data_IF_074656074216
#
_entry.id   IF_074656074216
#
_cell.length_a   1.000
_cell.length_b   1.000
_cell.length_c   1.000
_cell.angle_alpha   90.00
_cell.angle_beta   90.00
_cell.angle_gamma   90.00
#
_symmetry.space_group_name_H-M   'P 1'
#
loop_
_entity.id
_entity.type
_entity.pdbx_description
1 polymer ?
#
# COMPACT_ATOMS: atom_id res chain seq x y z
N UNK A 1 -45.54 3.84 25.08
CA UNK A 1 -44.16 4.46 25.78
C UNK A 1 -43.07 4.00 26.04
N UNK A 2 -42.65 2.90 25.22
CA UNK A 2 -41.34 2.59 25.16
C UNK A 2 -40.13 3.46 24.90
N UNK A 3 -39.77 3.89 26.15
CA UNK A 3 -38.05 4.76 25.88
C UNK A 3 -37.19 3.85 26.38
N UNK A 4 -37.12 3.79 25.05
CA UNK A 4 -35.63 2.91 25.30
C UNK A 4 -34.43 3.23 24.23
N UNK A 5 -33.94 4.63 24.88
CA UNK A 5 -32.75 4.90 24.88
C UNK A 5 -31.35 4.65 25.82
N UNK A 6 -31.16 3.17 24.93
CA UNK A 6 -30.07 3.02 26.05
C UNK A 6 -28.95 3.63 25.11
N UNK A 7 -28.23 4.71 26.21
CA UNK A 7 -27.36 5.12 26.06
C UNK A 7 -26.01 4.36 25.80
N UNK A 8 -25.71 4.47 24.01
CA UNK A 8 -24.84 3.86 22.80
C UNK A 8 -23.82 5.32 23.70
N UNK A 9 -23.22 5.22 24.34
CA UNK A 9 -21.56 6.20 25.21
C UNK A 9 -20.97 6.09 23.69
N UNK A 10 -21.49 6.00 22.62
CA UNK A 10 -20.79 6.25 21.05
C UNK A 10 -19.72 7.30 21.35
N UNK A 11 -18.38 7.31 21.25
CA UNK A 11 -17.07 8.25 21.27
C UNK A 11 -17.17 9.12 20.01
N UNK A 12 -17.26 10.51 19.84
CA UNK A 12 -17.67 10.88 18.62
C UNK A 12 -16.48 10.78 18.14
N UNK A 13 -16.38 10.97 16.54
CA UNK A 13 -15.28 10.55 15.49
C UNK A 13 -14.09 11.64 15.69
N UNK A 14 -14.04 12.86 16.77
CA UNK A 14 -12.92 13.52 16.40
C UNK A 14 -12.53 13.35 17.94
N UNK A 15 -13.04 12.58 19.15
CA UNK A 15 -12.71 11.85 20.01
C UNK A 15 -11.67 10.42 19.82
N UNK A 16 -12.27 10.16 18.96
CA UNK A 16 -11.40 8.95 18.89
C UNK A 16 -10.10 9.17 17.87
N UNK A 17 -10.15 10.10 17.06
CA UNK A 17 -8.93 10.73 16.36
C UNK A 17 -7.79 11.03 16.96
N UNK A 18 -8.89 12.26 18.29
CA UNK A 18 -7.99 12.97 18.45
C UNK A 18 -6.98 11.97 19.84
N UNK A 19 -7.80 11.01 20.13
CA UNK A 19 -7.20 10.00 21.52
C UNK A 19 -6.07 8.92 20.61
N UNK A 20 -6.83 8.78 19.09
CA UNK A 20 -5.34 7.95 18.26
C UNK A 20 -4.62 8.86 18.00
N UNK A 21 -4.33 10.02 18.08
CA UNK A 21 -3.17 10.97 17.57
C UNK A 21 -2.00 10.83 18.73
N UNK A 22 -2.96 10.87 20.10
CA UNK A 22 -2.13 11.23 21.13
C UNK A 22 -1.57 9.98 21.88
N UNK A 23 -1.75 8.88 21.66
CA UNK A 23 -1.74 7.43 22.28
C UNK A 23 -0.65 7.12 21.17
N UNK A 24 -0.70 7.32 20.02
CA UNK A 24 -0.36 6.68 18.43
C UNK A 24 1.14 7.37 18.45
N UNK A 25 1.78 8.79 19.14
CA UNK A 25 2.72 9.18 19.47
C UNK A 25 3.10 8.96 20.39
N UNK A 26 2.83 8.61 20.96
CA UNK A 26 3.63 8.07 22.99
C UNK A 26 4.37 6.57 22.09
N UNK A 27 3.70 5.94 21.17
CA UNK A 27 3.84 4.40 20.71
C UNK A 27 4.59 4.74 19.65
N UNK A 28 4.71 5.70 18.95
CA UNK A 28 5.56 6.01 18.25
C UNK A 28 7.09 6.21 18.60
N UNK A 29 7.37 7.19 19.55
CA UNK A 29 8.43 7.34 20.29
C UNK A 29 9.06 6.14 21.00
N UNK A 30 8.30 4.94 21.48
CA UNK A 30 8.63 3.94 22.14
C UNK A 30 9.01 3.30 20.54
N UNK A 31 8.78 3.00 19.73
CA UNK A 31 9.14 2.36 18.32
C UNK A 31 10.70 2.71 18.04
N UNK A 32 10.80 4.34 17.92
CA UNK A 32 12.04 4.93 17.69
C UNK A 32 12.94 4.64 18.60
N UNK A 33 13.45 4.63 20.12
CA UNK A 33 13.96 3.83 20.89
C UNK A 33 13.95 2.55 20.68
N UNK A 34 13.31 1.64 20.73
CA UNK A 34 13.44 0.17 20.18
C UNK A 34 14.18 -0.06 18.93
N UNK A 35 14.07 0.89 17.96
CA UNK A 35 14.70 0.10 16.80
C UNK A 35 15.89 1.02 16.61
N UNK A 36 16.07 2.20 17.72
CA UNK A 36 17.36 3.08 17.51
C UNK A 36 17.17 3.53 15.88
N UNK A 37 16.09 4.57 15.89
CA UNK A 37 15.57 5.32 14.34
C UNK A 37 15.09 6.41 14.37
N UNK A 38 15.01 6.99 13.21
CA UNK A 38 14.08 8.23 13.21
C UNK A 38 12.95 7.29 12.25
N UNK A 39 11.63 7.60 12.89
CA UNK A 39 10.25 7.02 12.57
C UNK A 39 9.71 7.88 11.62
N UNK A 40 8.88 7.39 10.87
CA UNK A 40 8.12 8.04 9.54
C UNK A 40 7.06 7.37 9.61
N UNK A 41 5.57 7.58 9.53
CA UNK A 41 4.45 6.78 9.70
C UNK A 41 3.76 7.30 8.59
N UNK A 42 3.13 6.28 7.75
CA UNK A 42 2.38 6.24 6.76
C UNK A 42 1.49 4.82 6.90
N UNK A 43 0.61 5.23 7.14
CA UNK A 43 -0.82 4.29 7.76
C UNK A 43 -1.97 4.29 7.00
N UNK A 44 -2.50 3.70 6.08
CA UNK A 44 -3.78 3.71 5.56
C UNK A 44 -5.01 2.17 5.87
N UNK A 45 -6.03 3.28 6.34
CA UNK A 45 -7.31 2.14 6.21
C UNK A 45 -7.58 1.55 4.87
N UNK A 46 -7.70 0.07 5.04
CA UNK A 46 -7.41 -0.61 3.74
C UNK A 46 -8.49 -0.45 2.98
N UNK A 47 -9.93 -0.32 3.03
CA UNK A 47 -10.89 -0.13 2.31
C UNK A 47 -11.46 1.07 2.06
N UNK A 48 -10.24 2.53 2.57
CA UNK A 48 -10.73 3.90 2.47
C UNK A 48 -9.59 4.52 2.03
N UNK A 49 -8.47 3.92 1.74
CA UNK A 49 -7.58 4.74 1.72
C UNK A 49 -6.39 3.52 0.45
N UNK A 50 -5.50 4.43 -0.11
CA UNK A 50 -4.63 4.02 -1.26
C UNK A 50 -3.72 4.91 -1.48
N UNK A 51 -2.57 4.51 -1.62
CA UNK A 51 -1.24 5.20 -2.69
C UNK A 51 -2.00 5.78 -3.63
N UNK A 52 -1.86 7.35 -3.41
CA UNK A 52 -2.25 8.22 -4.65
C UNK A 52 -1.56 9.59 -5.08
N UNK A 53 -1.42 10.21 -5.97
CA UNK A 53 -0.38 11.45 -5.98
C UNK A 53 -0.63 12.13 -4.89
N UNK A 54 -1.65 12.05 -4.30
CA UNK A 54 -2.09 13.47 -3.06
C UNK A 54 -1.11 12.57 -1.93
N UNK A 55 -0.77 11.46 -1.85
CA UNK A 55 -0.16 10.95 -0.92
C UNK A 55 1.34 11.47 -0.99
N UNK A 56 2.19 11.91 -2.31
CA UNK A 56 3.22 12.54 -2.35
C UNK A 56 2.98 13.89 -2.40
N UNK A 57 2.21 14.65 -2.16
CA UNK A 57 1.80 16.10 -1.78
C UNK A 57 2.02 15.81 -0.43
N UNK A 58 1.00 15.60 0.63
CA UNK A 58 0.70 15.18 2.04
C UNK A 58 2.34 15.15 2.09
N UNK A 59 2.94 13.99 1.88
CA UNK A 59 4.64 13.40 2.47
C UNK A 59 5.16 14.60 2.21
N UNK A 60 5.47 15.16 0.90
CA UNK A 60 6.29 16.41 0.81
C UNK A 60 6.18 17.28 1.41
N UNK A 61 4.86 18.04 1.81
CA UNK A 61 4.12 19.13 2.95
C UNK A 61 4.96 18.55 4.20
N UNK A 62 4.60 17.29 4.77
CA UNK A 62 4.62 16.51 5.71
C UNK A 62 6.57 16.83 6.14
N UNK A 63 7.56 16.50 5.55
CA UNK A 63 8.47 16.63 5.52
C UNK A 63 9.08 18.16 5.68
N UNK A 64 8.50 19.32 4.80
CA UNK A 64 8.72 20.22 4.82
C UNK A 64 8.71 21.19 5.87
N UNK A 65 7.37 20.98 6.65
CA UNK A 65 6.69 21.32 8.13
C UNK A 65 7.76 20.90 8.93
N UNK A 66 8.45 19.34 8.88
CA UNK A 66 8.88 18.83 10.16
C UNK A 66 10.55 18.94 9.48
N UNK A 67 10.92 19.34 8.68
CA UNK A 67 12.34 19.27 8.36
C UNK A 67 13.44 19.80 9.38
N UNK A 68 13.37 20.11 10.61
CA UNK A 68 13.97 20.32 11.90
C UNK A 68 13.99 18.77 12.43
N UNK A 69 13.05 18.30 12.37
CA UNK A 69 12.94 16.66 13.75
C UNK A 69 14.02 15.79 12.23
N UNK A 70 13.75 16.45 10.72
CA UNK A 70 14.07 14.79 9.97
C UNK A 70 15.62 15.32 9.54
N UNK A 71 16.57 15.60 10.13
CA UNK A 71 17.64 15.78 10.60
C UNK A 71 18.88 15.25 12.20
N UNK A 72 19.73 14.38 11.00
CA UNK A 72 21.30 13.89 12.36
C UNK A 72 20.61 12.59 12.66
N UNK A 73 19.71 11.97 12.11
CA UNK A 73 19.54 10.29 12.33
C UNK A 73 20.72 9.15 11.44
N UNK A 74 20.95 7.92 12.00
CA UNK A 74 21.79 6.94 10.95
C UNK A 74 20.99 6.06 9.89
N UNK A 75 19.67 6.19 11.03
CA UNK A 75 18.71 5.02 10.41
C UNK A 75 17.15 5.95 9.99
N UNK A 76 16.56 5.91 8.66
CA UNK A 76 15.59 6.24 8.81
C UNK A 76 13.85 5.21 8.45
N UNK A 77 13.55 4.47 9.63
CA UNK A 77 12.29 3.81 9.46
C UNK A 77 11.26 4.50 8.92
N UNK A 78 10.78 4.15 7.95
CA UNK A 78 8.98 3.97 7.11
C UNK A 78 8.00 3.02 7.22
N UNK A 79 7.30 3.49 8.83
CA UNK A 79 6.40 2.49 8.90
C UNK A 79 5.40 2.62 7.61
N UNK A 80 5.07 1.55 7.51
CA UNK A 80 4.02 1.45 6.07
C UNK A 80 2.96 0.28 6.72
N UNK A 81 2.00 0.83 6.43
CA UNK A 81 0.62 -0.09 6.31
C UNK A 81 -0.12 0.25 5.20
N UNK A 82 -0.81 -0.41 3.98
CA UNK A 82 -0.93 0.01 2.95
C UNK A 82 -1.68 -1.36 1.91
N UNK A 83 -3.30 -0.99 1.52
CA UNK A 83 -3.07 -2.15 0.35
C UNK A 83 -2.65 -1.40 -1.27
N UNK A 84 -2.14 -0.81 -0.82
CA UNK A 84 -0.85 -0.52 -2.51
C UNK A 84 -1.62 0.97 -3.10
N UNK A 85 -1.73 0.95 -4.18
CA UNK A 85 -2.34 2.16 -5.62
C UNK A 85 -1.55 2.45 -6.44
N UNK A 86 -1.36 3.88 -6.99
CA UNK A 86 -0.62 3.96 -7.61
C UNK A 86 0.70 3.74 -7.78
N UNK A 87 1.21 3.17 -8.73
CA UNK A 87 2.43 2.98 -8.88
C UNK A 87 3.75 3.80 -8.81
N UNK A 88 3.18 4.98 -9.90
CA UNK A 88 4.47 5.95 -9.92
C UNK A 88 3.91 7.03 -8.97
N UNK A 89 2.74 7.17 -7.92
CA UNK A 89 3.04 7.91 -6.63
C UNK A 89 4.03 7.28 -5.63
N UNK A 90 4.13 6.05 -5.58
CA UNK A 90 4.59 5.44 -4.30
C UNK A 90 6.32 5.71 -5.21
N UNK A 91 6.42 5.26 -6.51
CA UNK A 91 8.03 5.63 -7.23
C UNK A 91 8.49 7.13 -6.31
N UNK A 92 7.07 7.96 -6.63
CA UNK A 92 8.04 9.17 -6.11
C UNK A 92 8.34 9.30 -4.20
N UNK A 93 7.56 8.81 -3.94
CA UNK A 93 7.41 8.79 -1.97
C UNK A 93 8.96 7.82 -2.20
N UNK A 94 9.42 7.24 -2.91
CA UNK A 94 10.53 6.15 -2.71
C UNK A 94 11.28 7.24 -2.64
N UNK A 95 11.15 7.84 -3.93
CA UNK A 95 12.31 8.47 -4.46
C UNK A 95 12.31 9.79 -3.74
N UNK A 96 11.43 10.21 -3.05
CA UNK A 96 11.72 11.48 -1.38
C UNK A 96 12.50 11.03 -0.28
N UNK A 97 11.80 9.60 0.14
CA UNK A 97 12.68 8.94 1.12
C UNK A 97 13.95 8.24 0.72
N UNK A 98 13.96 8.06 -0.13
CA UNK A 98 15.43 7.78 -0.42
C UNK A 98 16.64 9.01 -0.62
N UNK A 99 16.28 10.18 -1.00
CA UNK A 99 16.85 11.75 -0.58
C UNK A 99 17.22 12.16 0.46
N UNK A 100 15.87 12.17 1.43
CA UNK A 100 15.91 11.97 3.01
C UNK A 100 16.86 11.68 3.71
N UNK A 101 17.09 9.89 3.74
CA UNK A 101 18.01 9.05 3.99
C UNK A 101 19.31 9.88 3.25
N UNK A 102 19.47 9.40 2.26
CA UNK A 102 21.12 10.14 1.89
C UNK A 102 21.50 11.66 2.07
N UNK A 103 20.54 12.66 2.30
CA UNK A 103 21.06 13.67 3.08
C UNK A 103 21.70 13.55 4.30
N UNK A 104 21.26 12.63 5.04
CA UNK A 104 21.26 12.40 6.12
C UNK A 104 22.77 11.01 6.47
N UNK A 105 23.19 10.98 5.27
CA UNK A 105 23.94 9.70 4.89
C UNK A 105 23.46 8.39 6.27
N UNK A 106 22.28 8.26 5.94
CA UNK A 106 21.45 7.44 6.65
C UNK A 106 20.67 5.92 5.80
N UNK A 107 20.49 4.60 6.57
CA UNK A 107 20.02 3.62 6.30
C UNK A 107 18.58 4.05 5.95
N UNK A 108 17.59 3.64 4.96
CA UNK A 108 16.32 3.37 5.32
C UNK A 108 15.81 2.15 5.11
N UNK A 109 14.64 1.92 6.14
CA UNK A 109 14.25 0.42 6.39
C UNK A 109 12.68 0.48 6.12
N UNK A 110 12.07 -0.22 5.56
CA UNK A 110 10.72 -0.11 5.89
C UNK A 110 9.99 -1.17 6.74
N UNK A 111 9.36 -0.83 7.57
CA UNK A 111 8.76 -1.43 8.73
C UNK A 111 7.19 -1.03 8.28
N UNK A 112 7.14 -2.89 8.15
CA UNK A 112 5.28 -3.30 7.77
C UNK A 112 4.59 -4.16 8.88
N UNK A 113 3.90 -3.17 9.69
CA UNK A 113 3.31 -3.65 11.09
C UNK A 113 2.35 -5.20 10.48
N UNK A 114 1.51 -4.85 9.48
CA UNK A 114 0.81 -5.86 9.02
C UNK A 114 0.83 -5.92 7.41
N UNK A 115 0.69 -5.39 6.47
CA UNK A 115 0.35 -5.31 5.31
C UNK A 115 1.06 -4.19 4.53
N UNK A 116 1.76 -4.46 3.34
CA UNK A 116 2.50 -3.80 2.69
C UNK A 116 2.03 -4.17 0.82
N UNK A 117 1.04 -4.23 0.44
CA UNK A 117 0.24 -4.66 -1.09
C UNK A 117 0.43 -3.86 -2.11
N UNK A 118 1.51 -4.78 -3.19
CA UNK A 118 1.44 -3.88 -4.80
C UNK A 118 2.37 -3.00 -4.91
N UNK A 119 1.74 -1.90 -4.60
CA UNK A 119 2.20 -0.37 -5.20
C UNK A 119 2.88 -0.47 -3.56
N UNK A 120 2.66 -0.48 -2.36
CA UNK A 120 3.29 -0.32 -1.03
C UNK A 120 4.52 -1.19 -0.94
N UNK A 121 4.37 -3.04 -1.60
CA UNK A 121 5.51 -3.18 -2.22
C UNK A 121 6.88 -3.16 -2.65
N UNK A 122 6.27 -2.03 -3.35
CA UNK A 122 7.13 -1.55 -4.76
C UNK A 122 7.84 -0.43 -4.18
N UNK A 123 7.30 0.03 -3.08
CA UNK A 123 7.79 1.70 -2.02
C UNK A 123 8.75 0.73 -1.33
N UNK A 124 8.08 -0.52 -0.40
CA UNK A 124 9.24 -1.23 0.32
C UNK A 124 10.20 -1.69 -0.14
N UNK A 125 10.35 -1.95 -1.56
CA UNK A 125 11.78 -2.17 -2.15
C UNK A 125 12.67 -1.41 -2.12
N UNK A 126 12.15 -0.01 -1.99
CA UNK A 126 13.66 0.44 -2.53
C UNK A 126 14.48 0.89 -0.97
N UNK A 127 13.85 0.30 0.01
CA UNK A 127 14.88 0.46 1.25
C UNK A 127 16.13 -0.37 1.48
N UNK A 128 16.85 0.04 2.35
CA UNK A 128 18.00 -0.83 2.40
C UNK A 128 17.63 -2.78 3.05
N UNK A 129 16.67 -2.34 3.76
CA UNK A 129 15.79 -3.29 4.52
C UNK A 129 14.28 -3.44 4.85
N UNK A 130 13.71 -4.48 4.61
CA UNK A 130 12.51 -4.69 5.51
C UNK A 130 12.30 -5.42 6.75
N UNK A 131 11.54 -4.46 7.34
CA UNK A 131 11.43 -5.19 9.08
C UNK A 131 10.04 -5.68 8.71
N UNK A 132 9.71 -6.76 9.38
CA UNK A 132 8.00 -7.46 8.99
C UNK A 132 8.29 -8.15 10.79
N UNK A 133 6.49 -7.47 11.09
CA UNK A 133 6.11 -8.45 12.33
C UNK A 133 5.78 -10.09 11.64
N UNK A 134 5.67 -10.94 12.65
CA UNK A 134 5.72 -12.16 11.99
C UNK A 134 4.12 -12.78 11.77
N UNK A 135 3.43 -11.86 11.42
CA UNK A 135 1.86 -11.21 10.34
C UNK A 135 1.65 -11.02 9.34
N UNK A 136 3.06 -9.79 9.67
CA UNK A 136 3.19 -9.00 8.36
C UNK A 136 3.23 -9.64 6.91
N UNK A 137 2.72 -9.12 5.69
CA UNK A 137 2.51 -9.82 4.38
C UNK A 137 2.95 -8.61 3.12
N UNK A 138 3.63 -9.01 2.79
CA UNK A 138 3.77 -8.10 1.15
C UNK A 138 3.39 -8.56 0.28
N UNK A 139 2.43 -8.04 -0.61
CA UNK A 139 1.92 -8.74 -1.98
C UNK A 139 2.81 -8.49 -3.97
N UNK A 140 2.02 -9.28 -4.36
CA UNK A 140 2.44 -9.04 -5.65
C UNK A 140 2.48 -7.44 -6.42
N UNK A 141 3.34 -7.42 -7.23
CA UNK A 141 3.51 -5.77 -7.70
C UNK A 141 2.59 -6.51 -9.39
N UNK A 142 1.75 -6.56 -9.67
CA UNK A 142 1.45 -6.99 -10.91
C UNK A 142 -0.21 -5.94 -11.16
N UNK A 143 0.54 -5.02 -12.09
CA UNK A 143 -0.40 -4.09 -12.48
C UNK A 143 -1.90 -4.53 -12.63
N UNK A 144 -2.82 -3.34 -11.93
CA UNK A 144 -4.16 -3.64 -12.13
C UNK A 144 -4.62 -2.75 -13.36
N UNK A 145 -6.29 -3.26 -13.49
CA UNK A 145 -6.70 -2.68 -14.83
C UNK A 145 -8.43 -2.72 -14.41
N UNK A 146 -8.93 -1.83 -14.54
CA UNK A 146 -10.65 -1.85 -14.47
C UNK A 146 -11.17 -2.43 -16.09
N UNK A 147 -11.98 -3.00 -15.87
CA UNK A 147 -12.97 -3.59 -16.96
C UNK A 147 -13.91 -3.10 -17.09
N UNK A 148 -14.45 -2.59 -18.33
CA UNK A 148 -15.74 -2.02 -19.33
C UNK A 148 -17.27 -2.38 -17.70
N UNK A 149 -16.91 -3.61 -17.01
CA UNK A 149 -17.85 -3.99 -16.29
C UNK A 149 -17.09 -3.28 -14.44
N UNK A 150 -16.32 -2.72 -14.65
CA UNK A 150 -16.41 -2.07 -13.07
C UNK A 150 -15.32 -2.99 -12.12
N UNK A 151 -14.87 -4.07 -12.76
CA UNK A 151 -13.91 -4.92 -12.03
C UNK A 151 -12.58 -4.32 -12.04
N UNK A 152 -11.87 -4.60 -11.22
CA UNK A 152 -10.31 -4.81 -11.35
C UNK A 152 -9.93 -6.09 -11.69
N UNK A 153 -8.91 -6.44 -12.55
CA UNK A 153 -8.41 -7.78 -12.82
C UNK A 153 -6.81 -7.25 -13.61
N UNK A 154 -5.98 -8.56 -13.03
CA UNK A 154 -4.32 -7.96 -12.98
C UNK A 154 -4.32 -8.13 -14.64
N UNK A 155 -3.57 -6.96 -15.34
CA UNK A 155 -2.97 -6.80 -16.79
C UNK A 155 -2.89 -8.62 -17.44
N UNK A 156 -1.59 -9.08 -17.03
CA UNK A 156 -1.26 -10.49 -16.88
C UNK A 156 -2.63 -11.48 -17.02
N UNK A 157 -3.40 -11.46 -16.07
CA UNK A 157 -5.10 -12.55 -16.14
C UNK A 157 -5.45 -12.04 -17.70
N UNK A 158 -5.51 -10.89 -17.99
CA UNK A 158 -6.23 -10.56 -18.98
C UNK A 158 -5.62 -11.17 -20.29
N UNK A 159 -4.00 -10.48 -20.22
CA UNK A 159 -2.84 -11.56 -21.06
C UNK A 159 -2.54 -12.69 -21.33
N UNK A 160 -2.95 -13.42 -20.12
CA UNK A 160 -2.87 -15.02 -19.85
C UNK A 160 -4.06 -15.89 -21.16
N UNK A 161 -5.33 -15.37 -20.25
CA UNK A 161 -6.51 -15.64 -21.07
C UNK A 161 -6.35 -15.30 -22.02
N UNK A 162 -6.25 -14.53 -23.11
CA UNK A 162 -5.99 -14.20 -24.54
C UNK A 162 -4.86 -15.59 -24.81
N UNK A 163 -3.87 -15.53 -24.22
CA UNK A 163 -3.20 -16.64 -25.03
C UNK A 163 -3.37 -17.87 -24.20
N UNK A 164 -3.80 -18.43 -23.50
CA UNK A 164 -4.64 -19.79 -23.76
C UNK A 164 -5.80 -19.85 -24.53
N UNK A 165 -6.50 -18.56 -25.21
CA UNK A 165 -7.90 -18.96 -26.19
C UNK A 165 -7.01 -18.87 -27.60
N UNK A 166 -5.81 -18.34 -27.86
CA UNK A 166 -5.13 -18.19 -28.92
C UNK A 166 -4.37 -19.87 -29.21
N UNK A 167 -3.73 -20.76 -27.72
CA UNK A 167 -3.53 -21.89 -28.37
C UNK A 167 -5.00 -22.64 -28.65
N UNK A 168 -5.97 -22.57 -27.99
CA UNK A 168 -6.96 -23.60 -27.88
C UNK A 168 -7.18 -23.48 -29.10
N UNK A 169 -7.50 -22.29 -30.00
CA UNK A 169 -7.74 -21.86 -31.67
C UNK A 169 -6.89 -22.97 -32.28
N UNK A 170 -5.52 -22.47 -32.15
CA UNK A 170 -4.67 -23.19 -32.94
C UNK A 170 -4.58 -24.91 -32.70
N UNK A 171 -5.17 -25.26 -31.83
CA UNK A 171 -5.09 -26.60 -31.27
C UNK A 171 -6.08 -27.73 -32.06
N UNK A 172 -7.46 -26.21 -32.13
CA UNK A 172 -8.73 -26.69 -32.69
C UNK A 172 -8.94 -26.23 -33.83
N UNK A 173 -7.90 -27.30 -35.28
CA UNK A 173 -7.92 -26.99 -36.57
C UNK A 173 -9.13 -27.17 -37.14
N UNK A 174 -10.35 -26.95 -36.68
CA UNK A 174 -12.17 -27.00 -36.89
C UNK A 174 -13.17 -25.80 -36.51
N UNK A 175 -12.22 -24.57 -36.40
CA UNK A 175 -13.03 -23.39 -36.27
C UNK A 175 -12.95 -23.09 -37.65
N UNK A 176 -13.82 -22.70 -38.39
CA UNK A 176 -14.47 -21.86 -39.15
C UNK A 176 -13.99 -20.64 -39.10
N UNK A 177 -13.77 -20.13 -40.08
CA UNK A 177 -13.29 -18.63 -40.84
C UNK A 177 -13.79 -17.78 -40.19
N UNK A 178 -15.68 -17.72 -40.31
CA UNK A 178 -16.17 -16.59 -39.12
C UNK A 178 -15.89 -16.85 -38.05
N UNK A 179 -16.22 -18.17 -37.28
CA UNK A 179 -16.23 -18.28 -36.03
C UNK A 179 -14.86 -17.51 -35.49
N UNK A 180 -13.79 -17.61 -36.07
CA UNK A 180 -12.22 -17.26 -35.84
C UNK A 180 -12.31 -15.41 -35.57
N UNK A 181 -13.03 -15.18 -36.90
CA UNK A 181 -13.35 -13.68 -37.32
C UNK A 181 -14.17 -13.26 -36.04
N UNK A 182 -14.92 -13.87 -35.32
CA UNK A 182 -16.13 -13.22 -34.58
C UNK A 182 -15.47 -13.13 -33.19
N UNK A 183 -14.86 -14.17 -32.91
CA UNK A 183 -13.94 -14.01 -31.66
C UNK A 183 -12.91 -12.95 -31.91
N UNK A 184 -12.14 -12.62 -33.35
CA UNK A 184 -11.12 -11.54 -33.07
C UNK A 184 -11.62 -10.38 -32.58
N UNK A 185 -12.82 -10.34 -33.33
CA UNK A 185 -13.25 -9.26 -33.15
C UNK A 185 -13.95 -8.66 -31.68
N UNK A 186 -13.69 -9.66 -30.82
CA UNK A 186 -14.41 -9.30 -29.41
C UNK A 186 -13.26 -9.09 -28.22
N UNK A 187 -12.15 -9.12 -29.24
CA UNK A 187 -10.76 -9.51 -28.43
C UNK A 187 -10.28 -7.93 -28.51
N UNK A 188 -9.94 -7.18 -27.53
CA UNK A 188 -9.40 -5.63 -27.36
C UNK A 188 -8.01 -6.04 -27.61
N UNK A 189 -7.64 -6.10 -29.20
CA UNK A 189 -5.80 -6.89 -29.25
C UNK A 189 -5.04 -5.42 -29.16
N UNK A 190 -5.89 -3.96 -29.05
CA UNK A 190 -4.90 -2.42 -28.67
C UNK A 190 -4.61 -2.79 -27.36
N UNK A 191 -5.54 -3.07 -26.75
CA UNK A 191 -5.40 -3.06 -24.87
C UNK A 191 -4.41 -4.24 -24.87
N UNK A 192 -4.12 -5.47 -25.16
CA UNK A 192 -2.91 -6.24 -25.01
C UNK A 192 -1.60 -5.92 -25.34
N UNK A 193 -1.43 -4.95 -26.07
CA UNK A 193 -0.31 -4.28 -26.54
C UNK A 193 -0.35 -3.33 -25.13
N UNK A 194 -0.91 -2.63 -24.68
CA UNK A 194 -0.87 -1.38 -23.24
C UNK A 194 -0.74 -2.53 -21.97
N UNK A 195 -1.24 -3.89 -21.58
CA UNK A 195 -1.41 -4.69 -20.47
C UNK A 195 0.22 -5.19 -20.38
N UNK A 196 1.13 -5.33 -21.51
CA UNK A 196 2.39 -5.84 -21.60
C UNK A 196 3.15 -4.28 -21.27
N UNK A 197 3.01 -3.71 -22.00
CA UNK A 197 3.46 -2.03 -21.02
C UNK A 197 3.75 -2.26 -20.13
N UNK A 198 2.24 -2.25 -19.25
CA UNK A 198 2.31 -1.68 -18.10
C UNK A 198 2.57 -2.66 -16.93
N UNK A 199 3.04 -3.92 -17.48
CA UNK A 199 4.09 -5.21 -16.86
C UNK A 199 5.25 -4.74 -16.95
N UNK A 200 5.81 -4.76 -18.16
CA UNK A 200 7.27 -4.24 -18.29
C UNK A 200 7.18 -2.66 -17.24
N UNK A 201 6.45 -1.93 -17.48
CA UNK A 201 7.00 -0.60 -16.71
C UNK A 201 6.88 -1.06 -14.80
N UNK A 202 5.66 -1.61 -14.27
CA UNK A 202 5.82 -2.16 -12.94
C UNK A 202 7.52 -2.50 -12.98
N UNK A 203 7.61 -3.70 -13.30
CA UNK A 203 8.89 -4.23 -13.49
C UNK A 203 9.98 -3.11 -13.81
N UNK A 204 10.01 -2.42 -14.85
CA UNK A 204 11.07 -1.69 -14.96
C UNK A 204 11.20 -0.41 -13.66
N UNK A 205 10.45 0.20 -12.85
CA UNK A 205 10.35 0.84 -11.19
C UNK A 205 10.89 -0.15 -10.64
N UNK A 206 10.25 -1.38 -10.11
CA UNK A 206 10.73 -1.95 -9.18
C UNK A 206 12.41 -2.21 -9.25
N UNK A 207 12.57 -1.95 -10.93
CA UNK A 207 14.22 -2.74 -11.38
C UNK A 207 14.79 -1.93 -10.77
N UNK A 208 14.55 -0.22 -10.68
CA UNK A 208 15.38 0.55 -10.71
C UNK A 208 15.34 1.00 -8.98
N UNK A 209 14.63 0.76 -8.49
CA UNK A 209 13.99 1.05 -6.81
C UNK A 209 15.15 0.00 -5.81
N UNK A 210 14.94 -0.94 -6.21
CA UNK A 210 16.30 -2.68 -5.36
C UNK A 210 17.36 -1.78 -6.47
N UNK A 211 17.66 -1.18 -6.58
CA UNK A 211 19.20 -1.05 -7.38
C UNK A 211 19.65 -0.25 -6.73
N UNK A 212 18.77 1.24 -6.41
CA UNK A 212 18.69 2.46 -5.25
C UNK A 212 19.97 2.04 -3.96
N UNK A 213 19.24 0.59 -3.48
CA UNK A 213 19.57 0.52 -1.57
C UNK A 213 19.50 -1.27 -1.93
N UNK A 214 18.69 -1.97 -1.69
CA UNK A 214 18.58 -2.97 -1.44
C UNK A 214 19.50 -4.30 -2.23
N UNK A 215 19.49 -4.15 -3.59
CA UNK A 215 20.33 -4.89 -3.73
C UNK A 215 21.63 -3.92 -5.08
N UNK A 216 21.96 -2.95 -4.58
CA UNK A 216 22.98 -2.40 -4.80
C UNK A 216 24.07 -3.10 -5.15
N UNK A 217 24.85 -3.11 -6.69
CA UNK A 217 26.46 -4.05 -6.73
C UNK A 217 25.70 -5.16 -6.80
N UNK A 218 24.52 -5.71 -7.11
CA UNK A 218 24.00 -7.31 -6.91
C UNK A 218 24.00 -7.37 -8.71
N UNK A 219 23.97 -8.57 -8.83
CA UNK A 219 23.98 -9.10 -10.48
C UNK A 219 22.75 -8.95 -11.08
N UNK A 220 22.52 -7.87 -12.55
CA UNK A 220 21.43 -7.61 -13.21
C UNK A 220 20.80 -9.14 -13.07
N UNK A 221 21.24 -10.29 -13.43
CA UNK A 221 20.17 -11.60 -13.52
C UNK A 221 19.11 -12.00 -11.75
N UNK A 222 19.98 -11.39 -10.70
CA UNK A 222 19.55 -11.62 -9.73
C UNK A 222 18.14 -10.95 -9.27
N UNK A 223 18.90 -9.20 -9.76
CA UNK A 223 17.44 -8.16 -10.07
C UNK A 223 16.28 -7.91 -10.76
N UNK A 224 17.04 -8.73 -12.12
CA UNK A 224 15.58 -9.60 -13.07
C UNK A 224 14.70 -10.56 -12.73
N UNK A 225 15.62 -11.30 -11.65
CA UNK A 225 14.52 -12.70 -11.70
C UNK A 225 13.13 -12.17 -9.92
N UNK A 226 14.15 -11.71 -9.02
CA UNK A 226 12.94 -10.34 -8.29
C UNK A 226 12.21 -10.11 -8.65
N UNK A 227 12.67 -9.25 -9.48
CA UNK A 227 11.35 -8.44 -10.56
C UNK A 227 10.21 -9.37 -11.69
N UNK A 228 10.73 -10.02 -11.56
CA UNK A 228 10.18 -11.14 -12.59
C UNK A 228 8.97 -11.79 -11.63
N UNK A 229 9.51 -12.44 -10.91
CA UNK A 229 8.81 -12.89 -9.43
C UNK A 229 7.63 -12.40 -9.09
N UNK A 230 7.99 -11.04 -8.68
CA UNK A 230 6.96 -10.23 -8.02
C UNK A 230 6.22 -9.40 -8.64
N UNK A 231 6.28 -9.51 -10.28
CA UNK A 231 5.37 -8.65 -10.84
C UNK A 231 4.81 -9.80 -11.65
N UNK A 232 5.20 -11.19 -12.14
CA UNK A 232 4.69 -12.31 -13.05
C UNK A 232 4.02 -13.43 -12.40
N UNK A 233 5.09 -13.77 -11.45
CA UNK A 233 4.70 -15.17 -10.89
C UNK A 233 3.99 -15.58 -9.90
N UNK A 234 3.04 -14.81 -9.12
CA UNK A 234 1.84 -15.03 -8.67
C UNK A 234 0.36 -15.54 -9.39
N UNK A 235 -0.19 -16.41 -9.64
CA UNK A 235 -1.48 -15.90 -10.04
C UNK A 235 -2.55 -15.58 -9.01
N UNK A 236 -2.65 -14.72 -8.21
CA UNK A 236 -3.63 -14.24 -7.40
C UNK A 236 -2.94 -12.90 -7.04
N UNK A 237 -3.52 -11.63 -7.27
CA UNK A 237 -3.41 -10.41 -6.55
C UNK A 237 -2.84 -10.12 -5.37
N UNK A 238 -3.80 -10.79 -4.27
CA UNK A 238 -3.80 -10.32 -2.94
C UNK A 238 -3.00 -12.35 -2.60
N UNK A 239 -2.22 -12.66 -2.99
CA UNK A 239 -1.57 -13.27 -2.35
C UNK A 239 -0.76 -12.67 -1.27
N UNK A 240 -0.55 -13.30 0.22
CA UNK A 240 0.29 -13.03 1.00
C UNK A 240 1.67 -13.56 1.01
N UNK A 241 2.85 -12.64 0.70
CA UNK A 241 4.20 -12.75 0.67
C UNK A 241 4.75 -12.62 2.48
N UNK A 242 5.13 -13.86 2.97
CA UNK A 242 5.23 -14.10 4.14
C UNK A 242 6.90 -13.38 4.11
N UNK A 243 7.54 -13.33 5.13
CA UNK A 243 8.97 -12.80 5.43
C UNK A 243 9.88 -14.02 4.83
N UNK A 244 9.46 -15.28 5.22
CA UNK A 244 10.60 -16.27 5.26
C UNK A 244 10.81 -16.46 2.79
N UNK A 245 9.03 -16.17 2.24
CA UNK A 245 9.02 -16.23 0.88
C UNK A 245 9.63 -14.74 0.39
N UNK A 246 9.30 -13.67 0.70
CA UNK A 246 10.45 -12.65 1.02
C UNK A 246 12.12 -13.07 0.59
N UNK A 247 12.41 -13.26 1.65
CA UNK A 247 13.61 -13.83 1.54
C UNK A 247 14.39 -14.43 0.80
N UNK A 248 13.36 -16.05 0.08
CA UNK A 248 13.70 -16.69 -1.15
C UNK A 248 13.60 -16.14 -1.98
N UNK A 249 12.69 -15.20 -2.17
CA UNK A 249 12.75 -14.25 -3.61
C UNK A 249 13.76 -13.55 -3.66
N UNK A 250 14.82 -12.98 -2.74
CA UNK A 250 15.80 -12.64 -2.88
C UNK A 250 15.63 -11.10 -1.79
N UNK A 251 14.83 -10.58 -1.67
CA UNK A 251 15.01 -9.60 -0.46
C UNK A 251 15.42 -9.99 0.28
N UNK A 252 15.93 -8.39 1.66
CA UNK A 252 16.14 -8.05 2.07
C UNK A 252 15.09 -8.13 3.06
N UNK A 253 14.98 -9.42 3.88
CA UNK A 253 13.78 -9.01 4.75
C UNK A 253 14.16 -9.27 6.18
N UNK A 254 14.30 -9.12 6.98
CA UNK A 254 14.18 -9.01 8.92
C UNK A 254 13.05 -9.29 9.88
N UNK A 255 12.91 -10.25 10.55
CA UNK A 255 11.76 -10.17 11.46
C UNK A 255 12.29 -9.35 12.72
N UNK A 256 11.22 -8.69 13.21
CA UNK A 256 11.49 -7.85 14.28
C UNK A 256 11.62 -9.06 15.72
N UNK A 257 12.68 -8.52 16.56
CA UNK A 257 12.64 -9.04 17.82
C UNK A 257 11.46 -8.66 18.62
N UNK A 258 10.45 -10.04 19.73
CA UNK A 258 9.92 -9.60 20.35
C UNK A 258 9.34 -8.80 20.85
N UNK A 259 10.52 -8.16 21.39
CA UNK A 259 10.37 -6.28 21.82
C UNK A 259 9.66 -5.59 20.92
N UNK A 260 11.01 -5.47 19.60
CA UNK A 260 10.17 -4.69 18.72
C UNK A 260 8.93 -5.08 18.03
N UNK A 261 8.70 -6.33 17.83
CA UNK A 261 7.20 -6.78 17.44
C UNK A 261 6.12 -6.30 18.13
N UNK A 262 6.16 -6.31 19.50
CA UNK A 262 5.01 -6.03 20.59
C UNK A 262 4.73 -4.24 20.33
N UNK A 263 5.80 -3.86 20.69
CA UNK A 263 5.78 -1.94 20.02
C UNK A 263 5.08 -2.25 19.13
N UNK A 264 5.70 -2.60 17.78
CA UNK A 264 5.03 -2.25 16.38
C UNK A 264 3.61 -2.62 16.18
N UNK A 265 3.08 -3.85 16.94
CA UNK A 265 1.70 -4.21 16.88
C UNK A 265 1.12 -3.55 18.09
N UNK A 266 1.51 -2.84 19.00
CA UNK A 266 0.04 -2.01 19.78
C UNK A 266 0.25 -0.51 19.04
N UNK A 267 0.65 -0.31 18.89
CA UNK A 267 0.76 0.72 17.67
C UNK A 267 -0.27 0.95 16.10
N UNK A 268 -0.07 -0.26 15.74
CA UNK A 268 -0.87 -1.15 14.78
C UNK A 268 -2.42 -1.32 14.95
N UNK A 269 -2.17 -1.93 16.56
CA UNK A 269 -3.71 -2.53 16.81
C UNK A 269 -4.89 -1.01 17.26
N UNK A 270 -3.76 -0.16 18.06
CA UNK A 270 -4.56 1.03 18.16
C UNK A 270 -5.13 1.43 16.98
N UNK A 271 -4.29 2.12 16.05
CA UNK A 271 -5.01 2.26 14.51
C UNK A 271 -5.90 1.59 14.04
N UNK A 272 -6.06 0.45 14.03
CA UNK A 272 -6.64 -0.58 13.59
C UNK A 272 -8.55 -0.86 14.58
N UNK A 273 -8.15 -1.08 15.53
CA UNK A 273 -9.28 -0.57 16.37
C UNK A 273 -10.01 0.35 16.50
N UNK A 274 -9.23 2.35 16.34
CA UNK A 274 -9.96 3.28 15.94
C UNK A 274 -10.59 3.49 14.29
N UNK A 275 -9.88 2.17 13.59
CA UNK A 275 -10.62 2.23 12.44
C UNK A 275 -12.15 1.49 12.14
N UNK A 276 -12.01 0.37 13.03
CA UNK A 276 -13.22 -0.36 13.19
C UNK A 276 -14.00 0.60 14.42
N UNK A 277 -14.17 1.81 15.31
CA UNK A 277 -14.87 2.33 15.68
C UNK A 277 -15.13 3.52 14.46
N UNK A 278 -14.49 4.00 13.90
CA UNK A 278 -14.85 5.10 12.67
C UNK A 278 -15.78 4.34 12.08
N UNK A 279 -15.88 3.24 11.31
CA UNK A 279 -16.03 2.50 10.33
C UNK A 279 -18.00 2.34 11.10
N UNK A 280 -17.72 1.63 12.39
CA UNK A 280 -19.10 1.54 12.52
C UNK A 280 -20.33 2.56 12.69
N UNK A 281 -19.67 3.96 13.01
CA UNK A 281 -19.78 5.07 13.43
C UNK A 281 -20.68 5.78 11.74
N UNK A 282 -19.61 5.69 10.66
CA UNK A 282 -20.28 5.64 9.63
C UNK A 282 -20.67 4.98 8.95
N UNK A 283 -20.95 3.59 9.32
CA UNK A 283 -21.90 2.71 8.89
C UNK A 283 -23.42 3.15 8.99
N UNK A 284 -23.63 3.98 10.55
CA UNK A 284 -24.73 4.10 11.24
C UNK A 284 -25.12 5.29 10.53
N UNK A 285 -24.36 6.49 9.74
CA UNK A 285 -24.75 7.46 9.27
C UNK A 285 -25.19 7.35 7.84
N UNK A 286 -24.34 6.56 7.18
CA UNK A 286 -24.39 5.99 5.70
C UNK A 286 -25.69 5.25 5.34
N UNK A 287 -26.42 4.93 6.41
CA UNK A 287 -28.14 4.34 6.36
C UNK A 287 -28.80 5.36 6.29
N UNK A 288 -28.33 6.78 6.85
CA UNK A 288 -29.23 7.92 6.73
C UNK A 288 -28.77 8.81 5.30
N UNK A 289 -28.24 8.59 4.71
CA UNK A 289 -27.59 9.39 3.59
C UNK A 289 -28.35 8.63 1.97
N UNK A 290 -28.77 9.57 1.19
CA UNK A 290 -29.37 9.12 -0.21
C UNK A 290 -28.16 8.88 -1.29
N UNK A 291 -26.97 8.96 -0.91
CA UNK A 291 -25.67 9.06 -1.56
C UNK A 291 -24.40 8.90 -0.83
N UNK A 292 -23.38 8.34 -0.46
CA UNK A 292 -22.36 8.69 0.41
C UNK A 292 -21.31 9.13 -0.73
N UNK A 293 -20.64 10.23 -0.07
CA UNK A 293 -19.13 10.17 -1.35
C UNK A 293 -18.50 9.88 0.21
N UNK A 294 -17.08 8.78 -0.72
CA UNK A 294 -16.42 8.69 0.07
C UNK A 294 -15.02 9.07 -0.24
N UNK A 295 -14.54 9.50 0.98
CA UNK A 295 -12.84 10.27 1.04
C UNK A 295 -12.23 9.88 2.33
N UNK A 296 -11.12 9.78 2.31
CA UNK A 296 -10.35 9.38 3.39
C UNK A 296 -9.97 10.64 3.94
N UNK A 297 -9.96 10.09 5.61
CA UNK A 297 -9.82 11.61 6.08
C UNK A 297 -8.67 11.52 6.42
N UNK A 298 -7.65 12.80 6.37
CA UNK A 298 -6.24 12.85 6.78
C UNK A 298 -5.83 13.15 8.23
N UNK A 299 -5.02 12.63 9.39
CA UNK A 299 -4.72 13.12 10.40
C UNK A 299 -3.19 12.88 10.37
N UNK A 300 -2.85 13.98 10.61
CA UNK A 300 -1.03 13.95 10.98
C UNK A 300 -0.86 14.30 12.36
N UNK A 301 0.13 13.19 12.34
CA UNK A 301 0.61 13.02 13.65
C UNK A 301 2.28 13.84 13.37
N UNK A 302 3.00 14.18 14.95
CA UNK A 302 4.19 14.14 14.66
C UNK A 302 5.25 13.34 13.99
N UNK A 303 4.85 11.94 13.61
CA UNK A 303 5.59 11.41 13.14
C UNK A 303 5.38 10.75 11.25
N UNK A 304 3.88 11.39 11.03
CA UNK A 304 3.64 11.14 9.37
C UNK A 304 2.29 11.15 9.32
N UNK A 305 1.73 10.84 8.50
CA UNK A 305 0.30 10.56 8.37
C UNK A 305 -0.03 9.27 8.34
N UNK A 306 -1.74 9.52 8.35
CA UNK A 306 -2.76 8.46 8.64
C UNK A 306 -3.90 8.72 7.86
N UNK A 307 -4.06 7.92 6.90
CA UNK A 307 -5.37 7.69 6.54
C UNK A 307 -6.15 7.12 7.09
N UNK A 308 -7.88 7.98 7.51
CA UNK A 308 -8.95 7.08 7.99
C UNK A 308 -9.45 7.10 7.15
N UNK A 309 -11.00 6.09 7.74
CA UNK A 309 -12.19 6.15 7.16
C UNK A 309 -12.72 7.67 7.29
N UNK A 310 -13.89 8.25 6.52
CA UNK A 310 -14.23 9.16 6.33
C UNK A 310 -15.44 9.84 7.75
N UNK A 311 -15.26 10.95 8.23
CA UNK A 311 -16.03 11.12 9.53
C UNK A 311 -17.14 11.70 8.88
N UNK A 312 -18.38 11.72 9.56
CA UNK A 312 -20.33 11.87 8.93
C UNK A 312 -19.74 13.82 9.28
N UNK A 313 -18.80 14.33 9.61
CA UNK A 313 -18.51 16.07 9.59
C UNK A 313 -18.86 16.50 8.35
N UNK A 314 -17.43 15.92 7.85
CA UNK A 314 -17.32 15.97 5.93
C UNK A 314 -18.60 16.07 5.07
N UNK A 315 -19.37 15.20 6.04
CA UNK A 315 -20.68 14.66 4.72
C UNK A 315 -21.71 15.48 5.29
N UNK A 316 -22.01 15.99 6.45
CA UNK A 316 -22.91 17.20 6.79
C UNK A 316 -23.08 18.60 6.32
N UNK A 317 -21.57 18.53 5.68
CA UNK A 317 -21.31 20.32 5.40
C UNK A 317 -20.90 21.36 5.98
N UNK A 318 -19.53 21.07 6.60
CA UNK A 318 -18.93 22.38 6.94
C UNK A 318 -18.28 22.55 5.56
N UNK A 319 -18.64 23.40 4.82
CA UNK A 319 -18.29 23.78 3.27
C UNK A 319 -17.39 25.42 4.60
N UNK A 320 -15.95 25.04 4.61
CA UNK A 320 -15.45 26.01 5.04
C UNK A 320 -14.32 25.66 6.23
N UNK A 321 -13.38 25.01 5.75
CA UNK A 321 -11.93 24.99 5.77
C UNK A 321 -10.92 24.65 4.70
#
# INVERSE_FOLDING_TARGET
MIDGREDLNEELPEAIIERLRQELEVRCNGIEEKLDCKLLVLMMAEQWASIERRTVDDMMRFLLEHESEYRGFERLCAMLHSPGGDADAAYQIARLLNRLAEKNNAELYFLIPRMAKSAATLLACSGDEILMTRIAELGPIDPQIMTPTGRWVSARTVRDSINELLEIVEQRRRLSSDRLSALFRELPLMEIGQFNRLIKYARNLLAELLKVRMLRGANQSVVRDVCKKLTEGYEYHGRPIMADEARNLGLKVRLLTDDQERAVLDAYWLFSSSIDQLESYAAALLQALPSPIYMPTRVWISHGILYLPLTAEVLLGREGL
#
